data_IF_089798180913
#
_entry.id   IF_089798180913
#
_cell.length_a   1.000
_cell.length_b   1.000
_cell.length_c   1.000
_cell.angle_alpha   90.00
_cell.angle_beta   90.00
_cell.angle_gamma   90.00
#
_symmetry.space_group_name_H-M   'P 1'
#
loop_
_entity.id
_entity.type
_entity.pdbx_description
1 polymer ?
#
# COMPACT_ATOMS: atom_id res chain seq x y z
N UNK A 1 -18.35 14.97 3.20
CA UNK A 1 -18.10 13.74 3.32
C UNK A 1 -19.33 12.91 3.05
N UNK A 2 -20.23 12.14 2.27
CA UNK A 2 -21.03 11.43 2.10
C UNK A 2 -21.20 10.57 3.27
N UNK A 3 -22.01 11.08 3.78
CA UNK A 3 -22.56 9.61 5.47
C UNK A 3 -23.35 8.68 4.60
N UNK A 4 -23.58 7.82 5.44
CA UNK A 4 -24.44 6.30 4.63
C UNK A 4 -25.69 7.02 4.89
N UNK A 5 -26.20 8.09 5.38
CA UNK A 5 -27.37 8.58 4.84
C UNK A 5 -27.61 8.76 3.15
N UNK A 6 -26.50 9.26 2.55
CA UNK A 6 -26.44 10.05 1.79
C UNK A 6 -26.36 8.75 0.65
N UNK A 7 -25.68 8.17 1.16
CA UNK A 7 -25.35 6.95 -0.05
C UNK A 7 -26.84 5.86 0.25
N UNK A 8 -27.68 5.92 1.09
CA UNK A 8 -28.84 5.32 1.11
C UNK A 8 -29.82 6.17 0.15
N UNK A 9 -29.89 7.21 0.24
CA UNK A 9 -30.86 8.45 -0.51
C UNK A 9 -29.78 8.28 -2.46
N UNK A 10 -29.07 8.20 -2.46
CA UNK A 10 -28.89 8.00 -3.59
C UNK A 10 -29.14 6.75 -4.42
N UNK A 11 -29.11 5.45 -3.66
CA UNK A 11 -29.41 3.88 -4.16
C UNK A 11 -30.97 4.22 -3.91
N UNK A 12 -31.64 5.18 -3.03
CA UNK A 12 -33.18 4.71 -3.46
C UNK A 12 -33.89 5.78 -4.60
N UNK A 13 -32.57 6.84 -4.94
CA UNK A 13 -33.42 7.40 -6.24
C UNK A 13 -32.27 6.66 -7.54
N UNK A 14 -31.90 5.37 -7.61
CA UNK A 14 -31.49 4.77 -8.66
C UNK A 14 -30.42 6.02 -9.19
N UNK A 15 -29.45 6.77 -8.28
CA UNK A 15 -28.33 7.71 -8.68
C UNK A 15 -27.08 6.21 -8.62
N UNK A 16 -27.49 5.57 -10.00
CA UNK A 16 -25.60 4.85 -10.05
C UNK A 16 -24.60 5.35 -10.65
N UNK A 17 -24.60 6.86 -10.73
CA UNK A 17 -23.44 7.64 -11.61
C UNK A 17 -23.43 8.82 -10.56
N UNK A 18 -22.57 9.81 -9.95
CA UNK A 18 -22.17 10.47 -9.08
C UNK A 18 -21.29 11.13 -9.89
N UNK A 19 -21.20 12.10 -10.54
CA UNK A 19 -20.51 13.10 -11.39
C UNK A 19 -18.95 13.02 -10.45
N UNK A 20 -17.87 12.89 -10.98
CA UNK A 20 -16.58 13.13 -10.31
C UNK A 20 -16.65 14.18 -9.56
N UNK A 21 -16.59 15.79 -10.20
CA UNK A 21 -16.62 17.06 -9.51
C UNK A 21 -17.07 16.91 -7.92
N UNK A 22 -18.60 15.58 -7.40
CA UNK A 22 -18.74 15.76 -6.07
C UNK A 22 -18.11 14.46 -5.45
N UNK A 23 -17.34 14.04 -5.71
CA UNK A 23 -16.31 12.85 -5.17
C UNK A 23 -14.93 13.51 -4.53
N UNK A 24 -14.85 13.50 -3.10
CA UNK A 24 -13.27 13.67 -2.41
C UNK A 24 -12.58 13.48 -3.23
N UNK A 25 -11.45 13.86 -3.74
CA UNK A 25 -10.21 12.83 -4.64
C UNK A 25 -9.82 11.99 -4.08
N UNK A 26 -9.51 11.61 -2.51
CA UNK A 26 -8.99 10.49 -1.87
C UNK A 26 -10.17 9.30 -1.99
N UNK A 27 -11.82 9.83 -2.51
CA UNK A 27 -12.45 8.32 -3.06
C UNK A 27 -13.15 8.35 -4.40
N UNK A 28 -12.05 8.97 -5.16
CA UNK A 28 -11.97 8.31 -6.07
C UNK A 28 -10.87 7.56 -6.24
N UNK A 29 -10.97 6.38 -7.18
CA UNK A 29 -10.23 4.83 -7.55
C UNK A 29 -8.77 5.34 -7.62
N UNK A 30 -8.28 6.54 -8.39
CA UNK A 30 -7.18 7.37 -8.55
C UNK A 30 -6.29 7.83 -7.17
N UNK A 31 -7.11 7.72 -6.00
CA UNK A 31 -6.77 7.79 -5.47
C UNK A 31 -5.80 6.40 -4.25
N UNK A 32 -6.08 5.15 -5.10
CA UNK A 32 -4.99 3.89 -4.44
C UNK A 32 -3.52 4.46 -4.78
N UNK A 33 -2.66 4.37 -4.28
CA UNK A 33 -1.42 4.21 -4.54
C UNK A 33 -0.96 3.26 -5.38
N UNK A 34 -1.56 3.26 -6.76
CA UNK A 34 -0.97 2.38 -7.56
C UNK A 34 -0.11 3.26 -8.57
N UNK A 35 1.12 3.07 -8.45
CA UNK A 35 2.32 3.38 -8.99
C UNK A 35 2.14 4.22 -10.23
N UNK A 36 2.63 5.53 -9.96
CA UNK A 36 3.10 6.24 -10.73
C UNK A 36 4.14 5.98 -11.92
N UNK A 37 3.45 5.19 -12.85
CA UNK A 37 4.27 5.06 -14.21
C UNK A 37 3.52 6.32 -14.96
N UNK A 38 4.15 6.89 -15.44
CA UNK A 38 4.23 8.15 -16.29
C UNK A 38 3.94 7.64 -17.65
N UNK A 39 3.27 6.55 -18.00
CA UNK A 39 2.65 6.25 -19.29
C UNK A 39 1.39 5.40 -19.30
N UNK A 40 0.68 5.45 -18.50
CA UNK A 40 -0.63 4.93 -18.17
C UNK A 40 -1.64 5.92 -18.91
N UNK A 41 -1.85 5.64 -20.04
CA UNK A 41 -2.96 6.10 -21.11
C UNK A 41 -3.99 6.23 -20.48
N UNK A 42 -5.15 7.23 -20.14
CA UNK A 42 -5.94 6.96 -19.56
C UNK A 42 -7.21 6.25 -20.37
N UNK A 43 -7.33 4.81 -20.17
CA UNK A 43 -7.55 3.86 -20.67
C UNK A 43 -9.62 3.77 -20.04
N UNK A 44 -10.46 4.65 -20.69
CA UNK A 44 -11.98 4.27 -19.92
C UNK A 44 -11.84 3.70 -19.05
N UNK A 45 -11.95 3.46 -17.91
CA UNK A 45 -12.08 2.72 -16.90
C UNK A 45 -13.08 1.57 -17.07
N UNK A 46 -14.24 1.18 -17.76
CA UNK A 46 -14.74 0.01 -17.90
C UNK A 46 -13.84 -0.98 -18.87
N UNK A 47 -12.74 -0.66 -20.00
CA UNK A 47 -12.71 -1.21 -20.60
C UNK A 47 -11.49 -2.24 -19.76
N UNK A 48 -10.89 -1.70 -18.74
CA UNK A 48 -9.54 -2.32 -17.91
C UNK A 48 -10.15 -2.73 -17.11
N UNK A 49 -11.42 -2.94 -16.70
CA UNK A 49 -12.24 -3.33 -15.55
C UNK A 49 -12.99 -4.90 -16.56
N UNK A 50 -13.29 -5.11 -17.22
CA UNK A 50 -13.53 -6.07 -18.30
C UNK A 50 -12.27 -6.96 -18.53
N UNK A 51 -11.50 -6.69 -19.07
CA UNK A 51 -10.02 -7.08 -19.47
C UNK A 51 -9.38 -7.89 -17.90
N UNK A 52 -9.32 -7.41 -17.11
CA UNK A 52 -9.10 -8.09 -16.22
C UNK A 52 -9.91 -9.10 -15.31
N UNK A 53 -11.27 -9.44 -15.47
CA UNK A 53 -12.35 -9.79 -15.17
C UNK A 53 -12.40 -11.41 -16.31
N UNK A 54 -11.63 -10.94 -16.87
CA UNK A 54 -12.05 -11.48 -18.07
C UNK A 54 -10.25 -12.84 -17.38
N UNK A 55 -9.02 -11.98 -17.64
CA UNK A 55 -7.91 -12.87 -17.22
C UNK A 55 -8.75 -13.65 -16.06
N UNK A 56 -9.19 -13.03 -14.95
CA UNK A 56 -9.27 -13.82 -13.95
C UNK A 56 -10.44 -15.30 -13.89
N UNK A 57 -11.08 -15.04 -14.94
CA UNK A 57 -11.93 -16.40 -15.07
C UNK A 57 -11.10 -17.43 -16.53
N UNK A 58 -10.30 -16.60 -16.73
CA UNK A 58 -9.13 -17.89 -17.45
C UNK A 58 -8.47 -18.05 -16.41
N UNK A 59 -7.74 -17.50 -15.11
CA UNK A 59 -7.01 -17.89 -14.55
C UNK A 59 -7.75 -19.25 -13.85
N UNK A 60 -8.91 -19.10 -13.31
CA UNK A 60 -9.55 -19.88 -12.44
C UNK A 60 -9.81 -21.24 -13.35
N UNK A 61 -10.18 -21.22 -14.58
CA UNK A 61 -10.35 -22.04 -15.70
C UNK A 61 -9.09 -23.53 -16.14
N UNK A 62 -7.83 -22.11 -16.18
CA UNK A 62 -6.65 -22.87 -16.32
C UNK A 62 -6.15 -23.93 -15.47
N UNK A 63 -6.42 -23.17 -14.02
CA UNK A 63 -5.75 -23.65 -12.75
C UNK A 63 -6.20 -25.65 -12.68
N UNK A 64 -7.23 -25.77 -13.16
CA UNK A 64 -7.68 -27.00 -13.11
C UNK A 64 -6.64 -27.99 -13.83
N UNK A 65 -5.60 -27.45 -15.07
CA UNK A 65 -5.90 -29.35 -15.25
C UNK A 65 -4.02 -28.81 -15.38
N UNK A 66 -3.26 -29.13 -15.57
CA UNK A 66 -1.74 -28.83 -16.16
C UNK A 66 -1.48 -28.67 -17.43
N UNK A 67 -2.30 -29.36 -18.32
CA UNK A 67 -2.50 -29.05 -19.91
C UNK A 67 -3.57 -27.78 -20.25
N UNK A 68 -4.32 -27.92 -19.51
CA UNK A 68 -5.29 -26.38 -19.51
C UNK A 68 -4.39 -24.94 -19.23
N UNK A 69 -3.39 -25.19 -18.55
CA UNK A 69 -2.35 -24.21 -18.07
C UNK A 69 -1.33 -23.72 -19.18
N UNK A 70 -1.08 -24.98 -19.52
CA UNK A 70 -0.48 -24.91 -20.88
C UNK A 70 -1.09 -24.56 -22.20
N UNK A 71 -2.39 -25.04 -22.52
CA UNK A 71 -2.91 -23.87 -23.51
C UNK A 71 -3.41 -22.76 -23.65
N UNK A 72 -3.68 -22.27 -22.37
CA UNK A 72 -3.90 -20.78 -21.93
C UNK A 72 -2.75 -20.07 -22.00
N UNK A 73 -1.50 -20.19 -21.68
CA UNK A 73 -0.66 -19.65 -21.31
C UNK A 73 -0.05 -19.11 -23.41
N UNK A 74 -0.05 -20.40 -23.85
CA UNK A 74 0.27 -20.04 -25.17
C UNK A 74 -0.43 -19.79 -25.90
N UNK A 75 -1.90 -19.59 -26.20
CA UNK A 75 -3.31 -18.25 -26.42
C UNK A 75 -2.73 -17.17 -25.75
N UNK A 76 -2.59 -16.70 -24.69
CA UNK A 76 -2.63 -16.02 -23.95
C UNK A 76 -1.23 -14.85 -24.94
N UNK A 77 -0.19 -15.65 -25.22
CA UNK A 77 1.12 -15.73 -25.51
C UNK A 77 0.73 -15.03 -27.10
N UNK A 78 -0.50 -15.86 -27.81
CA UNK A 78 -0.39 -15.27 -29.02
C UNK A 78 -0.87 -13.42 -28.93
N UNK A 79 -2.12 -13.25 -28.32
CA UNK A 79 -2.83 -12.30 -28.17
C UNK A 79 -1.79 -11.29 -27.61
N UNK A 80 -1.02 -11.62 -26.92
CA UNK A 80 -0.13 -10.00 -26.00
C UNK A 80 0.46 -9.84 -27.46
N UNK A 81 1.57 -10.88 -28.45
CA UNK A 81 1.41 -10.45 -29.46
C UNK A 81 1.32 -9.67 -30.69
N UNK A 82 -0.03 -10.14 -31.17
CA UNK A 82 -0.89 -9.16 -31.31
C UNK A 82 -1.13 -7.49 -31.06
N UNK A 83 -1.43 -7.72 -29.86
CA UNK A 83 -1.88 -6.19 -29.33
C UNK A 83 -0.16 -5.48 -29.11
N UNK A 84 0.97 -6.27 -29.36
CA UNK A 84 2.17 -5.09 -29.55
C UNK A 84 2.40 -4.82 -30.58
N UNK A 85 1.94 -5.34 -31.58
CA UNK A 85 1.90 -4.96 -32.92
C UNK A 85 1.02 -3.76 -33.35
N UNK A 86 -0.23 -3.94 -32.35
CA UNK A 86 -0.91 -2.25 -33.04
C UNK A 86 -0.15 -0.91 -32.38
N UNK A 87 -0.47 -0.06 -33.61
CA UNK A 87 0.00 0.86 -33.82
C UNK A 87 -0.28 1.59 -32.45
N UNK A 88 0.05 2.75 -32.06
CA UNK A 88 0.09 3.52 -30.67
C UNK A 88 -0.52 4.73 -31.53
N UNK A 89 -2.02 4.60 -31.79
CA UNK A 89 -2.40 5.60 -32.26
C UNK A 89 -2.13 6.90 -31.15
N UNK A 90 -0.89 7.38 -31.47
CA UNK A 90 -0.61 9.13 -30.79
C UNK A 90 -1.73 10.08 -31.24
N UNK A 91 -3.28 10.12 -30.57
CA UNK A 91 -4.02 11.04 -30.90
C UNK A 91 -2.76 12.54 -30.90
N UNK A 92 -2.42 12.82 -32.11
CA UNK A 92 -1.90 13.89 -32.12
C UNK A 92 -2.83 15.30 -31.77
N UNK A 93 -3.05 15.86 -30.77
CA UNK A 93 -3.35 16.96 -29.89
C UNK A 93 -3.75 18.23 -31.34
N UNK A 94 -4.83 17.76 -32.27
CA UNK A 94 -5.26 18.89 -33.50
C UNK A 94 -5.24 20.44 -32.03
N UNK A 95 -4.40 21.19 -32.24
CA UNK A 95 -4.59 22.45 -32.19
C UNK A 95 -4.97 23.19 -33.09
N UNK A 96 -6.51 23.48 -32.47
CA UNK A 96 -7.28 24.42 -33.26
C UNK A 96 -7.97 25.38 -32.56
N UNK A 97 -7.16 26.28 -32.30
CA UNK A 97 -7.39 27.68 -32.28
C UNK A 97 -8.61 27.77 -31.98
N UNK A 98 -9.72 28.05 -31.58
CA UNK A 98 -10.93 28.91 -31.46
C UNK A 98 -10.92 30.39 -30.69
N UNK A 99 -10.63 31.29 -31.61
CA UNK A 99 -11.01 32.59 -31.03
C UNK A 99 -12.32 32.79 -30.46
N UNK A 100 -12.66 32.80 -29.04
CA UNK A 100 -13.85 33.33 -28.92
C UNK A 100 -13.76 34.01 -27.52
N UNK A 101 -14.34 35.24 -27.47
CA UNK A 101 -14.19 35.87 -26.23
C UNK A 101 -15.07 35.46 -25.10
N UNK A 102 -14.79 34.83 -24.29
CA UNK A 102 -15.95 34.29 -23.04
C UNK A 102 -15.14 35.15 -21.78
N UNK A 103 -15.33 36.55 -22.13
CA UNK A 103 -15.94 37.23 -20.52
C UNK A 103 -16.86 36.72 -19.58
N UNK A 104 -16.49 35.58 -19.03
CA UNK A 104 -17.08 34.91 -17.58
C UNK A 104 -16.21 34.82 -16.66
N UNK A 105 -15.65 35.29 -15.68
CA UNK A 105 -14.61 35.66 -14.72
C UNK A 105 -15.62 34.64 -13.63
N UNK A 106 -15.44 33.51 -13.27
CA UNK A 106 -15.83 32.49 -12.28
C UNK A 106 -14.81 31.86 -11.97
N UNK A 107 -13.54 32.10 -11.34
CA UNK A 107 -13.05 31.53 -10.11
C UNK A 107 -13.97 31.05 -8.80
N UNK A 108 -14.78 30.16 -8.87
CA UNK A 108 -15.29 29.88 -7.86
C UNK A 108 -14.17 29.58 -7.22
N UNK A 109 -13.50 29.64 -5.91
CA UNK A 109 -12.84 29.33 -5.40
C UNK A 109 -13.83 27.92 -4.22
N UNK A 110 -13.68 27.06 -4.78
CA UNK A 110 -15.10 25.69 -3.52
C UNK A 110 -13.97 25.80 -2.31
N UNK A 111 -14.03 26.67 -1.45
CA UNK A 111 -13.32 26.18 -0.37
C UNK A 111 -14.12 25.22 0.52
N UNK A 112 -13.14 24.36 1.24
CA UNK A 112 -13.59 22.83 2.16
C UNK A 112 -14.70 23.80 2.94
N UNK A 113 -15.85 22.79 2.50
CA UNK A 113 -16.67 23.50 4.15
C UNK A 113 -16.39 23.21 5.06
N UNK A 114 -16.40 24.41 5.88
CA UNK A 114 -15.91 24.54 7.35
C UNK A 114 -15.87 23.46 8.60
N UNK A 115 -14.99 23.11 8.60
CA UNK A 115 -14.70 21.68 9.51
C UNK A 115 -15.72 21.57 10.71
N UNK A 116 -16.41 21.10 10.49
CA UNK A 116 -17.71 21.04 11.68
C UNK A 116 -17.17 21.05 13.05
N UNK A 117 -16.59 21.89 14.16
CA UNK A 117 -16.53 21.47 15.49
C UNK A 117 -17.81 20.18 16.13
N UNK A 118 -17.51 19.31 15.83
CA UNK A 118 -18.32 18.32 16.63
C UNK A 118 -18.20 18.82 18.11
N UNK A 119 -19.82 18.47 18.90
CA UNK A 119 -20.23 18.81 20.18
C UNK A 119 -19.24 17.41 20.59
N UNK A 120 -18.05 17.39 20.74
CA UNK A 120 -17.20 16.01 20.80
C UNK A 120 -17.24 16.40 22.21
N UNK A 121 -16.95 15.90 22.86
CA UNK A 121 -16.02 16.23 24.28
C UNK A 121 -14.59 16.20 24.11
N UNK A 122 -14.18 17.11 24.75
CA UNK A 122 -12.97 17.85 24.61
C UNK A 122 -11.76 16.33 24.61
N UNK A 123 -10.92 16.23 23.77
CA UNK A 123 -9.47 15.62 23.92
C UNK A 123 -8.65 15.20 25.50
N UNK A 124 -9.12 14.36 26.25
CA UNK A 124 -8.05 14.40 27.49
C UNK A 124 -9.43 14.56 28.70
N UNK A 125 -10.58 14.53 28.50
CA UNK A 125 -11.44 14.41 29.47
C UNK A 125 -12.57 13.47 29.84
N UNK A 126 -12.00 11.99 29.01
CA UNK A 126 -12.35 10.60 29.09
C UNK A 126 -11.63 10.26 30.46
N UNK A 127 -12.69 9.98 31.61
CA UNK A 127 -12.06 9.48 32.81
C UNK A 127 -11.52 7.83 32.11
N UNK A 128 -10.73 7.71 32.72
CA UNK A 128 -10.16 5.98 32.42
C UNK A 128 -10.85 4.96 32.79
N UNK A 129 -11.54 4.24 32.34
CA UNK A 129 -12.23 3.06 32.77
C UNK A 129 -11.64 2.50 34.13
N UNK A 130 -12.68 1.92 34.88
CA UNK A 130 -11.88 1.25 36.21
C UNK A 130 -10.28 -0.21 35.87
N UNK A 131 -11.02 -0.41 34.92
CA UNK A 131 -9.87 -1.60 34.08
C UNK A 131 -8.84 -1.19 34.15
N UNK A 132 -8.88 0.02 33.24
CA UNK A 132 -7.78 0.91 32.65
C UNK A 132 -7.17 2.02 33.40
N UNK A 133 -7.80 2.17 35.13
CA UNK A 133 -6.90 2.45 35.98
C UNK A 133 -6.14 1.69 36.20
N UNK A 134 -6.92 0.45 36.56
CA UNK A 134 -5.71 -0.65 37.41
C UNK A 134 -5.32 -1.49 36.63
N UNK A 135 -5.19 -1.09 35.06
CA UNK A 135 -4.18 -1.74 34.41
C UNK A 135 -2.29 -1.59 34.54
N UNK A 136 -1.71 -1.96 35.37
CA UNK A 136 -0.19 -1.83 35.55
C UNK A 136 0.02 -1.75 34.11
N UNK A 137 1.01 -0.24 34.48
CA UNK A 137 2.06 0.14 33.26
C UNK A 137 2.95 -1.11 32.99
N UNK A 138 3.01 -1.15 31.26
CA UNK A 138 4.22 -2.53 30.86
C UNK A 138 5.48 -2.51 31.37
N UNK A 139 5.93 -3.39 31.60
CA UNK A 139 7.10 -3.10 32.35
C UNK A 139 8.52 -3.84 31.39
N UNK A 140 9.69 -3.40 31.01
CA UNK A 140 10.47 -4.29 29.70
C UNK A 140 10.97 -5.08 30.29
N UNK A 141 10.38 -6.47 30.06
CA UNK A 141 11.17 -8.13 30.28
C UNK A 141 12.87 -8.02 29.89
N UNK A 142 13.70 -7.45 29.86
CA UNK A 142 15.37 -7.37 29.69
C UNK A 142 15.70 -7.55 30.95
N UNK A 143 16.45 -8.35 30.97
CA UNK A 143 17.21 -8.92 32.25
C UNK A 143 17.63 -7.75 33.05
N UNK A 144 17.64 -7.29 34.22
CA UNK A 144 17.91 -6.17 35.38
C UNK A 144 17.42 -5.04 34.30
N UNK A 145 16.53 -5.15 33.81
CA UNK A 145 16.27 -3.66 33.06
C UNK A 145 14.75 -2.93 33.68
N UNK A 146 14.15 -3.71 33.69
CA UNK A 146 12.55 -3.75 34.60
C UNK A 146 11.65 -2.03 34.17
N UNK A 147 12.28 -1.61 33.11
CA UNK A 147 11.63 -0.06 33.26
C UNK A 147 10.34 -0.02 32.22
N UNK A 148 9.58 1.04 32.26
CA UNK A 148 7.97 1.15 32.13
C UNK A 148 7.99 1.81 30.90
N UNK A 149 9.29 2.45 30.43
CA UNK A 149 9.08 3.26 29.27
C UNK A 149 9.33 2.90 27.61
N UNK A 150 9.93 1.72 27.87
CA UNK A 150 10.22 0.80 26.59
C UNK A 150 10.21 -0.46 27.13
N UNK A 151 9.92 -1.58 25.29
CA UNK A 151 10.17 -2.72 25.31
C UNK A 151 11.72 -3.59 25.77
N UNK A 152 11.35 -4.95 25.82
CA UNK A 152 13.05 -5.54 26.00
C UNK A 152 13.48 -5.19 24.49
N UNK A 153 12.74 -5.20 23.13
CA UNK A 153 13.25 -4.73 21.66
C UNK A 153 13.88 -3.51 22.08
N UNK A 154 13.94 -2.46 22.77
CA UNK A 154 14.11 -1.22 22.63
C UNK A 154 14.69 -0.83 24.13
N UNK A 155 15.31 -1.96 24.70
CA UNK A 155 15.89 -1.74 26.04
C UNK A 155 17.06 -1.30 25.93
N UNK A 156 17.65 0.33 26.39
CA UNK A 156 18.86 0.73 26.54
C UNK A 156 19.89 -0.33 27.07
N UNK A 157 19.93 -1.09 27.99
CA UNK A 157 20.64 -1.80 28.69
C UNK A 157 21.36 -3.23 28.06
N UNK A 158 20.14 -2.97 26.67
CA UNK A 158 20.28 -4.49 25.65
C UNK A 158 21.87 -3.63 25.12
N UNK A 159 22.05 -2.18 24.60
CA UNK A 159 23.35 -2.14 24.15
C UNK A 159 24.68 -2.47 25.24
N UNK A 160 24.20 -1.84 26.42
CA UNK A 160 25.48 -1.80 27.10
C UNK A 160 25.69 -3.03 27.87
N UNK A 161 25.03 -3.97 27.37
CA UNK A 161 25.65 -5.85 27.56
C UNK A 161 26.30 -5.72 26.09
N UNK A 162 26.23 -5.44 25.26
CA UNK A 162 26.80 -5.89 23.68
C UNK A 162 28.74 -5.54 23.99
N UNK A 163 28.61 -3.87 24.54
CA UNK A 163 29.97 -3.86 25.37
C UNK A 163 30.81 -4.40 26.27
N UNK A 164 29.91 -5.22 27.09
CA UNK A 164 30.53 -5.98 28.34
C UNK A 164 30.96 -7.40 27.97
N UNK A 165 31.47 -7.51 26.98
CA UNK A 165 32.06 -9.00 26.89
C UNK A 165 33.68 -8.83 26.50
N UNK A 166 34.41 -9.55 27.45
CA UNK A 166 35.61 -9.72 27.41
C UNK A 166 35.79 -10.76 26.53
N UNK A 167 37.01 -10.48 25.33
CA UNK A 167 37.00 -11.14 24.31
C UNK A 167 37.84 -12.57 24.43
N UNK A 168 37.22 -13.45 25.18
CA UNK A 168 37.97 -14.74 25.31
C UNK A 168 37.03 -16.22 24.83
N UNK A 169 36.93 -16.47 23.49
CA UNK A 169 36.98 -17.86 23.63
C UNK A 169 38.04 -17.77 21.70
N UNK A 170 38.52 -18.59 22.36
CA UNK A 170 39.43 -19.43 21.26
C UNK A 170 38.45 -19.99 19.99
N UNK A 171 38.39 -19.26 19.17
CA UNK A 171 37.87 -19.35 17.46
C UNK A 171 38.05 -20.85 17.42
N UNK A 172 37.00 -21.68 17.65
CA UNK A 172 36.94 -23.56 16.97
C UNK A 172 37.97 -23.57 15.52
N UNK A 173 37.93 -22.20 14.73
CA UNK A 173 38.49 -22.41 14.12
C UNK A 173 39.91 -22.59 13.44
N UNK A 174 40.52 -21.28 14.48
CA UNK A 174 41.67 -20.87 14.62
C UNK A 174 42.75 -22.46 15.21
N UNK A 175 42.10 -23.08 16.29
CA UNK A 175 42.73 -24.73 16.67
C UNK A 175 42.59 -25.52 15.44
N UNK A 176 41.37 -25.61 14.54
CA UNK A 176 41.21 -26.39 13.48
C UNK A 176 42.56 -25.90 12.41
N UNK A 177 42.12 -24.84 12.21
CA UNK A 177 43.81 -24.73 11.49
C UNK A 177 45.00 -24.82 11.42
N UNK A 178 45.20 -24.73 12.59
CA UNK A 178 46.83 -24.85 13.61
C UNK A 178 46.71 -26.88 13.69
N UNK A 179 45.76 -27.34 13.77
CA UNK A 179 45.82 -29.27 13.70
C UNK A 179 45.72 -29.18 12.10
N UNK A 180 45.45 -28.71 11.55
CA UNK A 180 45.82 -28.91 10.00
C UNK A 180 47.21 -28.72 9.35
N UNK A 181 47.67 -27.44 10.06
CA UNK A 181 48.92 -27.17 9.49
C UNK A 181 49.69 -28.24 10.08
N UNK A 182 49.69 -28.47 11.38
CA UNK A 182 50.72 -29.18 11.90
C UNK A 182 50.55 -30.70 11.56
N UNK A 183 49.32 -31.38 10.73
CA UNK A 183 49.29 -32.47 10.14
C UNK A 183 50.29 -32.45 8.54
N UNK A 184 50.56 -31.11 8.05
CA UNK A 184 50.72 -31.17 6.86
C UNK A 184 52.18 -30.95 6.82
N UNK A 185 52.94 -30.17 7.74
CA UNK A 185 54.14 -29.97 8.09
C UNK A 185 54.75 -31.34 8.61
N UNK A 186 53.96 -32.42 9.12
CA UNK A 186 55.09 -33.70 9.55
C UNK A 186 55.09 -34.71 8.82
N UNK A 187 54.97 -34.91 7.79
CA UNK A 187 55.48 -35.70 6.30
C UNK A 187 56.14 -34.93 5.33
#
# INVERSE_FOLDING_TARGET
ILCRHAIRVLLMKNYFHLPARYLPFRWRRESSLIIKSSHIISCNDNSSIVLRSLVRFLEVESLKTKDRVKVATKELGKVIQIIKVMPEIQEKSIELEHDVPNNSGCELEVENPIISKTKGRPKGSRPKGGVEAAKKSRRCHFPNCGGTNHDSQNCPNKKNSIDILPSQSPNKYVLAIIYFLIDVYTF
#
